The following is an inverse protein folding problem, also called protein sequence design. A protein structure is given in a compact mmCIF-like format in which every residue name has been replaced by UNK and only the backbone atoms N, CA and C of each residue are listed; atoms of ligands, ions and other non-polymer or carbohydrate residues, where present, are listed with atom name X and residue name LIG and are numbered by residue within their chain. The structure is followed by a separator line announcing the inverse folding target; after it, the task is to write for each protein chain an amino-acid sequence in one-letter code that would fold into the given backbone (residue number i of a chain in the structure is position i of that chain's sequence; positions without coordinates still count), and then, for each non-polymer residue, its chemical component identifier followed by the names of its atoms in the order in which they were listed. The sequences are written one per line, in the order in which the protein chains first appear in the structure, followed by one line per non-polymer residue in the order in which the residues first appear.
data_IF_462967856941
#
_entry.id   IF_462967856941
#
_cell.length_a   1.000
_cell.length_b   1.000
_cell.length_c   1.000
_cell.angle_alpha   90.00
_cell.angle_beta   90.00
_cell.angle_gamma   90.00
#
_symmetry.space_group_name_H-M   'P 1'
#
loop_
_entity.id
_entity.type
_entity.pdbx_description
1 polymer ?
#
# COMPACT_ATOMS: atom_id res chain seq x y z
N UNK A 1 -29.40 61.66 35.87
CA UNK A 1 -29.36 61.18 34.89
C UNK A 1 -29.63 59.66 35.49
N UNK A 2 -30.23 59.08 34.69
CA UNK A 2 -29.85 57.51 35.64
C UNK A 2 -29.13 56.89 33.89
N UNK A 3 -28.28 55.74 33.90
CA UNK A 3 -27.96 54.68 33.18
C UNK A 3 -27.41 53.79 33.50
N UNK A 4 -27.95 52.36 33.61
CA UNK A 4 -27.78 51.56 34.24
C UNK A 4 -26.89 50.75 32.78
N UNK A 5 -25.81 49.89 33.55
CA UNK A 5 -24.94 49.23 32.27
C UNK A 5 -24.53 47.59 33.43
N UNK A 6 -25.17 47.04 32.96
CA UNK A 6 -24.73 45.17 33.74
C UNK A 6 -23.45 44.87 33.86
N UNK A 7 -23.10 44.65 34.96
CA UNK A 7 -21.51 44.01 35.27
C UNK A 7 -21.53 42.37 35.86
N UNK A 8 -21.16 41.28 34.95
CA UNK A 8 -21.41 39.96 35.14
C UNK A 8 -20.46 39.17 36.10
N UNK A 9 -20.28 38.41 37.16
CA UNK A 9 -19.68 37.62 38.04
C UNK A 9 -18.50 36.58 37.40
N UNK A 10 -17.91 36.77 37.05
CA UNK A 10 -16.93 35.40 36.80
C UNK A 10 -15.22 36.15 36.30
N UNK A 11 -14.77 36.52 37.07
CA UNK A 11 -13.06 36.20 37.32
C UNK A 11 -12.65 36.80 38.16
N UNK A 12 -12.01 35.82 39.26
CA UNK A 12 -11.48 36.48 40.02
C UNK A 12 -10.16 34.82 40.52
N UNK A 13 -8.95 35.56 40.49
CA UNK A 13 -7.54 34.12 40.42
C UNK A 13 -7.52 34.74 41.74
N UNK A 14 -6.95 33.13 42.55
CA UNK A 14 -6.65 33.59 43.89
C UNK A 14 -5.06 33.94 43.77
N UNK A 15 -4.57 34.82 44.60
CA UNK A 15 -2.78 34.94 45.09
C UNK A 15 -2.82 34.05 46.13
N UNK A 16 -1.91 33.81 46.30
CA UNK A 16 -1.15 33.00 47.37
C UNK A 16 -0.80 33.13 49.12
N UNK A 17 -0.84 32.16 49.82
CA UNK A 17 -0.77 32.69 51.54
C UNK A 17 -1.66 31.95 52.20
N UNK A 18 -1.40 30.72 52.79
CA UNK A 18 -1.65 30.34 54.23
C UNK A 18 -0.83 29.39 53.92
N UNK A 19 -0.07 29.45 55.14
CA UNK A 19 0.99 28.31 55.99
C UNK A 19 0.60 27.44 56.71
N UNK A 20 0.94 26.01 56.69
CA UNK A 20 0.88 25.04 57.46
C UNK A 20 2.12 23.78 57.59
N UNK A 21 2.23 24.20 58.73
CA UNK A 21 3.07 23.32 59.92
C UNK A 21 3.71 22.27 59.21
N UNK A 22 5.31 22.02 58.69
CA UNK A 22 6.53 21.26 59.25
C UNK A 22 6.27 20.29 60.64
N UNK A 23 5.51 18.96 60.53
CA UNK A 23 6.38 17.80 61.49
C UNK A 23 6.72 17.09 60.97
N UNK A 24 8.01 16.72 61.50
CA UNK A 24 8.69 15.58 61.33
C UNK A 24 8.83 14.53 61.88
N UNK A 25 8.86 12.66 60.70
CA UNK A 25 9.14 11.80 61.18
C UNK A 25 8.05 10.82 61.97
N UNK A 26 8.12 9.52 62.26
CA UNK A 26 9.11 8.53 61.64
C UNK A 26 8.94 7.81 60.90
N UNK A 27 9.93 6.82 60.39
CA UNK A 27 10.06 5.70 59.36
C UNK A 27 9.51 4.16 59.72
N UNK A 28 8.68 4.30 58.64
CA UNK A 28 7.92 2.31 58.98
C UNK A 28 6.53 2.19 58.42
N UNK A 29 7.05 0.74 57.61
CA UNK A 29 5.62 0.76 57.02
C UNK A 29 5.81 1.22 55.40
N UNK A 30 6.46 0.93 54.96
CA UNK A 30 6.80 1.04 52.86
C UNK A 30 6.67 -0.52 52.98
N UNK A 31 5.52 -1.35 52.20
CA UNK A 31 5.27 -2.19 51.36
C UNK A 31 3.82 -2.66 51.60
N UNK A 32 3.17 -3.06 50.27
CA UNK A 32 1.23 -3.11 50.25
C UNK A 32 0.80 -1.86 49.75
N UNK A 33 1.44 -0.87 49.11
CA UNK A 33 0.57 -0.06 48.05
C UNK A 33 0.97 0.29 46.63
N UNK A 34 1.41 -1.09 46.22
CA UNK A 34 1.78 -1.20 44.30
C UNK A 34 0.68 -2.62 43.66
N UNK A 35 -0.30 -3.23 44.38
CA UNK A 35 -1.29 -4.11 44.24
C UNK A 35 -2.16 -3.68 43.22
N UNK A 36 -2.14 -2.41 41.83
CA UNK A 36 -2.97 -2.50 40.98
C UNK A 36 -2.38 -2.79 39.81
N UNK A 37 -1.71 -3.96 39.25
CA UNK A 37 -0.93 -4.31 38.52
C UNK A 37 -1.94 -4.56 37.10
N UNK A 38 -2.21 -3.18 36.09
CA UNK A 38 -2.73 -3.48 35.02
C UNK A 38 -1.86 -4.97 34.16
N UNK A 39 -2.56 -5.55 33.63
CA UNK A 39 -2.16 -6.69 33.34
C UNK A 39 -1.33 -7.03 32.55
N UNK A 40 -0.32 -7.30 33.18
CA UNK A 40 1.50 -7.13 32.95
C UNK A 40 1.49 -8.10 31.18
N UNK A 41 1.51 -6.79 30.43
CA UNK A 41 2.10 -7.41 29.06
C UNK A 41 3.20 -8.92 29.19
N UNK A 42 2.21 -9.75 28.80
CA UNK A 42 3.07 -11.11 29.00
C UNK A 42 4.10 -11.30 28.02
N UNK A 43 5.39 -10.64 28.39
CA UNK A 43 6.45 -11.05 27.22
C UNK A 43 6.84 -12.88 26.66
N UNK A 44 7.00 -12.94 25.64
CA UNK A 44 6.71 -14.30 25.52
C UNK A 44 8.21 -14.30 24.86
N UNK A 45 8.81 -15.93 24.48
CA UNK A 45 10.18 -16.18 23.69
C UNK A 45 9.32 -16.15 22.55
N UNK A 46 10.28 -15.99 21.56
CA UNK A 46 9.83 -16.64 20.13
C UNK A 46 9.72 -18.02 19.38
N UNK A 47 8.29 -18.18 18.80
CA UNK A 47 8.16 -19.95 19.09
C UNK A 47 7.01 -20.44 18.82
N UNK A 48 6.49 -21.95 18.91
CA UNK A 48 5.21 -22.44 18.37
C UNK A 48 4.85 -23.08 20.14
N UNK A 49 3.57 -22.88 20.62
CA UNK A 49 4.06 -23.55 22.08
C UNK A 49 4.86 -23.81 23.07
N UNK A 50 5.43 -24.71 22.90
CA UNK A 50 6.66 -25.49 24.05
C UNK A 50 8.05 -25.36 23.00
N UNK A 51 8.07 -25.25 21.25
CA UNK A 51 8.68 -25.27 20.51
C UNK A 51 9.44 -23.86 20.58
N UNK A 52 10.47 -23.57 21.36
CA UNK A 52 11.23 -22.22 20.61
C UNK A 52 12.70 -22.60 21.00
N UNK A 53 13.27 -22.46 19.53
CA UNK A 53 14.42 -22.73 18.90
C UNK A 53 15.20 -21.24 19.52
N UNK A 54 16.20 -21.75 19.75
CA UNK A 54 17.38 -20.54 20.00
C UNK A 54 17.93 -19.41 18.56
N UNK A 55 17.88 -20.37 17.43
CA UNK A 55 18.02 -19.61 16.35
C UNK A 55 17.11 -18.68 15.97
N UNK A 56 15.36 -18.82 16.26
CA UNK A 56 14.34 -18.19 16.32
C UNK A 56 14.13 -16.56 17.18
N UNK A 57 14.75 -16.98 18.56
CA UNK A 57 15.34 -15.61 19.43
C UNK A 57 15.96 -15.29 18.91
N UNK A 58 17.27 -15.22 18.12
CA UNK A 58 17.79 -13.75 17.68
C UNK A 58 16.83 -12.56 16.93
N UNK A 59 15.70 -13.21 15.85
CA UNK A 59 14.93 -12.52 15.87
C UNK A 59 13.96 -12.19 16.50
N UNK A 60 14.12 -12.63 17.97
CA UNK A 60 12.96 -11.84 18.91
C UNK A 60 13.38 -10.18 19.33
N UNK A 61 13.24 -9.44 18.51
CA UNK A 61 13.28 -7.99 19.28
C UNK A 61 12.81 -7.11 17.78
N UNK A 62 12.59 -5.93 17.89
CA UNK A 62 11.92 -4.96 16.96
C UNK A 62 12.27 -4.86 15.05
N UNK A 63 13.79 -5.21 15.35
CA UNK A 63 14.38 -4.48 14.23
C UNK A 63 14.15 -6.70 13.78
N UNK A 64 14.12 -7.67 14.23
CA UNK A 64 13.54 -8.56 14.16
C UNK A 64 12.10 -8.63 13.29
N UNK A 65 11.53 -8.18 13.75
CA UNK A 65 9.74 -7.82 13.39
C UNK A 65 10.11 -6.79 12.04
N UNK A 66 11.05 -6.00 12.58
CA UNK A 66 11.40 -5.06 11.04
C UNK A 66 11.27 -5.62 9.93
N UNK A 67 12.28 -6.13 9.91
CA UNK A 67 12.73 -7.02 8.54
C UNK A 67 11.81 -7.96 8.13
N UNK A 68 10.89 -8.74 8.93
CA UNK A 68 9.78 -9.75 8.13
C UNK A 68 8.50 -9.09 7.97
N UNK A 69 8.01 -7.58 8.44
CA UNK A 69 7.44 -6.72 7.94
C UNK A 69 7.72 -5.91 6.63
N UNK A 70 8.88 -5.73 6.37
CA UNK A 70 9.68 -4.62 5.36
C UNK A 70 9.30 -5.76 4.54
N UNK A 71 10.03 -7.04 4.31
CA UNK A 71 9.65 -8.15 3.40
C UNK A 71 8.23 -8.65 2.73
N UNK A 72 7.68 -8.42 3.80
CA UNK A 72 6.20 -8.70 3.72
C UNK A 72 5.52 -7.42 2.67
N UNK A 73 6.10 -6.14 3.36
CA UNK A 73 5.34 -4.99 2.80
C UNK A 73 5.57 -5.03 0.94
N UNK A 74 7.06 -4.93 0.81
CA UNK A 74 7.47 -5.30 -0.56
C UNK A 74 6.75 -6.25 -1.12
N UNK A 75 6.76 -7.59 -1.02
CA UNK A 75 6.12 -8.75 -1.46
C UNK A 75 4.07 -8.13 -1.67
N UNK A 76 3.78 -7.31 -0.99
CA UNK A 76 2.27 -6.79 -1.42
C UNK A 76 2.63 -5.34 -2.27
N UNK A 77 3.38 -4.74 -1.99
CA UNK A 77 3.83 -3.62 -3.40
C UNK A 77 4.52 -4.40 -4.18
N UNK A 78 4.52 -5.19 -4.90
CA UNK A 78 5.21 -5.85 -5.91
C UNK A 78 4.02 -6.39 -6.35
N UNK A 79 3.30 -6.75 -6.04
CA UNK A 79 1.97 -7.97 -6.22
C UNK A 79 0.94 -6.78 -6.71
N UNK A 80 0.39 -6.05 -5.64
CA UNK A 80 -0.98 -5.25 -5.92
C UNK A 80 -0.60 -3.91 -6.80
N UNK A 81 0.58 -3.25 -6.36
CA UNK A 81 1.03 -1.64 -7.24
C UNK A 81 2.19 -2.10 -8.25
N UNK A 82 2.68 -3.21 -8.76
CA UNK A 82 3.82 -3.31 -9.28
C UNK A 82 2.70 -4.56 -10.56
N UNK A 83 2.91 -5.66 -10.21
CA UNK A 83 2.39 -6.61 -10.93
C UNK A 83 1.12 -7.09 -12.13
N UNK A 84 0.22 -6.41 -10.83
CA UNK A 84 -1.62 -5.83 -11.29
C UNK A 84 -1.31 -4.77 -12.37
N UNK A 85 -0.76 -3.92 -11.96
CA UNK A 85 -1.26 -2.83 -12.92
C UNK A 85 0.07 -2.52 -14.02
N UNK A 86 0.96 -3.68 -14.61
CA UNK A 86 1.90 -3.99 -15.78
C UNK A 86 0.88 -4.82 -16.32
N UNK A 87 0.10 -5.80 -15.44
CA UNK A 87 -1.16 -7.02 -16.61
C UNK A 87 -1.89 -6.90 -16.97
N UNK A 88 -2.51 -5.60 -16.59
CA UNK A 88 -3.73 -4.77 -16.82
C UNK A 88 -4.05 -5.24 -18.63
N UNK A 89 -2.87 -4.62 -19.53
CA UNK A 89 -3.71 -4.71 -20.70
C UNK A 89 -3.43 -6.39 -21.38
N UNK A 90 -2.65 -6.88 -20.74
CA UNK A 90 -2.66 -8.17 -20.94
C UNK A 90 -3.79 -8.81 -20.80
N UNK A 91 -4.21 -8.58 -19.67
CA UNK A 91 -5.34 -9.13 -19.13
C UNK A 91 -7.00 -8.53 -20.18
N UNK A 92 -6.98 -7.00 -20.18
CA UNK A 92 -7.58 -6.73 -21.09
C UNK A 92 -7.84 -7.40 -22.51
N UNK A 93 -6.97 -7.71 -23.18
CA UNK A 93 -6.63 -8.33 -24.77
C UNK A 93 -7.12 -9.90 -24.18
N UNK A 94 -6.40 -10.38 -23.88
CA UNK A 94 -6.75 -11.75 -23.51
C UNK A 94 -8.48 -11.95 -22.96
N UNK A 95 -8.74 -11.48 -22.37
CA UNK A 95 -9.90 -11.64 -21.73
C UNK A 95 -11.07 -10.67 -22.51
N UNK A 96 -11.32 -10.08 -23.50
CA UNK A 96 -11.84 -9.51 -24.09
C UNK A 96 -12.70 -8.31 -23.25
N UNK A 97 -11.70 -7.47 -22.22
CA UNK A 97 -12.26 -6.81 -21.02
C UNK A 97 -11.98 -5.27 -21.32
N UNK A 98 -13.01 -4.37 -21.39
CA UNK A 98 -13.05 -3.11 -21.50
C UNK A 98 -12.29 -2.41 -20.17
N UNK A 99 -11.84 -1.63 -20.33
CA UNK A 99 -10.85 -0.80 -19.47
C UNK A 99 -11.59 -0.44 -18.24
N UNK A 100 -12.87 -0.21 -18.21
CA UNK A 100 -13.64 0.24 -17.03
C UNK A 100 -13.72 -1.29 -16.42
N UNK A 101 -14.01 -2.39 -16.74
CA UNK A 101 -14.13 -3.06 -15.77
C UNK A 101 -12.51 -4.05 -15.50
N UNK A 102 -11.55 -3.38 -15.87
CA UNK A 102 -10.41 -3.73 -15.75
C UNK A 102 -9.64 -2.60 -14.45
N UNK A 103 -10.02 -1.40 -14.71
CA UNK A 103 -10.23 -0.65 -13.51
C UNK A 103 -10.95 -0.88 -12.44
N UNK A 104 -12.27 -1.70 -12.57
CA UNK A 104 -13.22 -2.54 -11.31
C UNK A 104 -11.93 -3.75 -10.66
N UNK A 105 -11.46 -3.97 -11.31
CA UNK A 105 -10.51 -5.30 -10.89
C UNK A 105 -9.09 -4.36 -9.60
N UNK A 106 -8.82 -3.32 -10.32
CA UNK A 106 -7.61 -2.30 -9.95
C UNK A 106 -8.24 -2.00 -8.20
N UNK A 107 -9.96 -1.14 -8.37
CA UNK A 107 -10.69 -0.44 -7.40
C UNK A 107 -11.00 -1.89 -6.11
N UNK A 108 -10.99 -3.21 -6.56
CA UNK A 108 -11.28 -4.08 -5.84
C UNK A 108 -10.82 -4.42 -4.37
N UNK A 109 -9.73 -4.07 -4.36
CA UNK A 109 -8.20 -4.13 -3.74
C UNK A 109 -8.85 -3.14 -2.66
N UNK A 110 -8.80 -2.01 -2.50
CA UNK A 110 -9.11 -0.50 -2.16
C UNK A 110 -10.56 -0.79 -1.56
N UNK A 111 -11.32 -1.48 -2.18
CA UNK A 111 -12.98 -1.76 -1.57
C UNK A 111 -13.07 -2.46 -0.54
N UNK A 112 -12.59 -3.79 -0.47
CA UNK A 112 -11.93 -4.83 0.11
C UNK A 112 -11.07 -3.81 2.00
N UNK A 113 -9.74 -3.47 1.06
CA UNK A 113 -9.59 -2.52 2.29
C UNK A 113 -10.14 -1.52 3.18
N UNK A 114 -10.93 -0.65 2.22
CA UNK A 114 -11.31 0.46 3.12
C UNK A 114 -12.84 -0.23 3.76
N UNK A 115 -13.19 -1.13 3.49
CA UNK A 115 -14.93 -1.64 4.16
C UNK A 115 -13.82 -2.59 5.76
N UNK A 116 -12.41 -3.11 5.82
CA UNK A 116 -12.33 -4.01 6.69
C UNK A 116 -10.96 -3.23 7.71
N UNK A 117 -10.76 -2.21 7.41
CA UNK A 117 -9.35 -1.26 7.61
C UNK A 117 -9.71 -1.04 9.18
N UNK A 118 -11.32 -0.52 9.36
CA UNK A 118 -11.69 -0.17 11.02
C UNK A 118 -12.27 -1.39 12.02
N UNK A 119 -12.60 -1.99 11.04
CA UNK A 119 -13.37 -3.82 11.35
C UNK A 119 -11.62 -4.22 12.36
N UNK A 120 -11.10 -4.83 10.98
CA UNK A 120 -9.64 -5.39 11.28
C UNK A 120 -9.01 -4.46 12.57
N UNK A 121 -8.64 -3.01 12.29
CA UNK A 121 -8.19 -2.59 13.52
C UNK A 121 -8.79 -2.16 15.16
N UNK A 122 -9.51 -2.06 15.31
CA UNK A 122 -10.38 -2.32 16.48
C UNK A 122 -10.55 -3.82 17.24
N UNK A 123 -10.63 -4.61 16.29
CA UNK A 123 -11.23 -6.18 16.82
C UNK A 123 -9.43 -6.61 16.78
N UNK A 124 -8.72 -6.75 16.06
CA UNK A 124 -7.04 -6.77 15.79
C UNK A 124 -6.18 -6.27 16.97
N UNK A 125 -6.64 -5.17 17.29
CA UNK A 125 -5.73 -4.60 18.43
C UNK A 125 -5.75 -5.27 19.86
N UNK A 126 -6.91 -5.59 20.20
CA UNK A 126 -6.71 -6.49 21.27
C UNK A 126 -6.53 -7.98 21.07
N UNK A 127 -5.98 -8.57 20.01
CA UNK A 127 -5.64 -10.09 19.46
C UNK A 127 -3.99 -10.54 19.59
N UNK A 128 -3.68 -10.67 18.54
CA UNK A 128 -2.54 -11.13 18.97
C UNK A 128 -1.61 -10.62 17.75
N UNK A 129 -1.09 -9.01 17.58
CA UNK A 129 -0.89 -8.36 16.53
C UNK A 129 -0.29 -9.44 15.31
N UNK A 130 1.44 -10.21 15.89
CA UNK A 130 1.75 -10.96 14.66
C UNK A 130 0.90 -12.04 14.00
N UNK A 131 0.12 -12.71 14.80
CA UNK A 131 -0.46 -13.81 14.01
C UNK A 131 -1.75 -13.16 13.38
N UNK A 132 -2.31 -11.78 13.38
CA UNK A 132 -2.91 -11.25 12.02
C UNK A 132 -2.35 -11.05 10.75
N UNK A 133 -1.01 -10.71 11.46
CA UNK A 133 0.05 -10.68 9.84
C UNK A 133 0.33 -12.05 9.63
N UNK A 134 0.16 -13.43 10.06
CA UNK A 134 0.51 -14.73 9.35
C UNK A 134 -0.91 -14.58 8.64
N UNK A 135 -1.60 -14.12 8.97
CA UNK A 135 -3.28 -14.08 8.17
C UNK A 135 -2.98 -13.56 7.19
N UNK A 136 -2.40 -11.57 7.70
CA UNK A 136 -2.09 -11.11 6.52
C UNK A 136 -1.07 -11.46 4.93
N UNK A 137 -0.24 -12.29 5.47
CA UNK A 137 0.74 -13.16 4.58
C UNK A 137 -0.27 -13.87 4.05
N UNK A 138 -0.96 -15.06 4.82
CA UNK A 138 -1.69 -15.98 3.77
C UNK A 138 -2.82 -15.92 2.67
N UNK A 139 -3.36 -14.83 2.96
CA UNK A 139 -4.48 -13.95 2.47
C UNK A 139 -4.00 -13.39 1.21
N UNK A 140 -2.39 -12.52 1.10
CA UNK A 140 -1.71 -11.84 0.46
C UNK A 140 -1.67 -13.17 -0.76
N UNK A 141 -1.01 -14.17 -0.49
CA UNK A 141 -0.55 -15.23 -1.15
C UNK A 141 -1.63 -16.16 -2.04
N UNK A 142 -2.47 -16.36 -0.71
CA UNK A 142 -3.92 -17.16 -1.68
C UNK A 142 -4.59 -16.23 -2.95
N UNK A 143 -4.69 -14.45 -2.70
CA UNK A 143 -4.60 -13.66 -3.53
C UNK A 143 -4.14 -13.81 -4.50
N UNK A 144 -2.58 -13.90 -4.71
CA UNK A 144 -1.71 -14.22 -5.23
C UNK A 144 -2.12 -15.23 -6.85
N UNK A 145 -2.38 -16.23 -6.13
CA UNK A 145 -2.50 -17.59 -6.28
C UNK A 145 -3.72 -17.34 -7.07
N UNK A 146 -4.67 -16.83 -6.56
CA UNK A 146 -6.56 -17.29 -7.60
C UNK A 146 -6.18 -15.99 -8.77
N UNK A 147 -5.41 -14.94 -8.83
CA UNK A 147 -4.94 -13.91 -9.71
C UNK A 147 -4.34 -14.94 -10.78
N UNK A 148 -3.81 -15.66 -10.28
CA UNK A 148 -3.03 -16.43 -11.53
C UNK A 148 -3.98 -17.45 -11.92
N UNK A 149 -5.14 -17.99 -11.03
CA UNK A 149 -5.47 -19.30 -12.22
C UNK A 149 -6.03 -18.98 -13.24
N UNK A 150 -6.50 -18.22 -13.87
CA UNK A 150 -7.69 -17.58 -15.04
C UNK A 150 -6.90 -18.03 -15.79
N UNK A 151 -4.98 -17.88 -16.36
CA UNK A 151 -4.32 -18.24 -17.01
C UNK A 151 -4.31 -19.99 -17.25
N UNK A 152 -4.41 -20.61 -16.15
CA UNK A 152 -4.31 -22.20 -16.37
C UNK A 152 -5.76 -23.04 -16.63
N UNK A 153 -6.85 -22.14 -16.32
CA UNK A 153 -8.03 -22.58 -16.79
C UNK A 153 -8.51 -22.52 -17.84
N UNK A 154 -8.44 -21.20 -18.90
CA UNK A 154 -8.94 -20.59 -19.70
C UNK A 154 -8.37 -20.93 -21.43
N UNK A 155 -7.56 -22.18 -21.21
CA UNK A 155 -7.13 -22.61 -22.46
C UNK A 155 -5.77 -22.00 -23.07
N UNK A 156 -5.36 -23.14 -24.10
CA UNK A 156 -4.52 -21.59 -24.83
C UNK A 156 -5.05 -20.65 -25.50
N UNK A 157 -4.00 -19.82 -25.78
CA UNK A 157 -4.19 -18.89 -26.52
C UNK A 157 -3.95 -19.06 -27.67
N UNK A 158 -5.21 -18.96 -28.70
CA UNK A 158 -4.58 -18.87 -30.50
C UNK A 158 -4.40 -17.32 -30.38
N UNK A 159 -3.63 -17.34 -31.77
CA UNK A 159 -3.41 -16.06 -32.48
C UNK A 159 -4.66 -15.43 -33.13
N UNK A 160 -4.72 -14.75 -33.10
CA UNK A 160 -5.72 -14.54 -33.98
C UNK A 160 -5.45 -14.04 -35.16
N UNK A 161 -6.57 -14.36 -36.29
CA UNK A 161 -6.11 -13.28 -37.75
C UNK A 161 -5.56 -12.28 -37.86
N UNK A 162 -4.85 -11.49 -38.42
CA UNK A 162 -4.62 -9.83 -38.34
C UNK A 162 -5.24 -9.15 -38.76
N UNK A 163 -6.04 -8.83 -38.04
CA UNK A 163 -6.87 -7.28 -37.99
C UNK A 163 -6.46 -6.77 -38.97
N UNK A 164 -6.16 -6.00 -40.35
CA UNK A 164 -5.46 -5.16 -40.42
C UNK A 164 -6.75 -3.85 -39.85
N UNK A 165 -6.19 -2.90 -39.17
CA UNK A 165 -6.70 -1.62 -39.07
C UNK A 165 -7.15 -0.93 -39.87
N UNK A 166 -7.35 -1.55 -41.13
CA UNK A 166 -7.38 -0.39 -43.06
C UNK A 166 -8.91 -1.43 -42.88
N UNK A 167 -9.72 -0.24 -43.12
CA UNK A 167 -10.58 -1.09 -44.31
C UNK A 167 -10.62 -0.77 -45.80
N UNK A 168 -9.99 -2.29 -45.83
CA UNK A 168 -9.99 -2.01 -47.44
C UNK A 168 -11.12 -1.61 -48.40
N UNK A 169 -11.52 -0.86 -48.88
CA UNK A 169 -12.26 -0.24 -49.38
C UNK A 169 -12.03 -1.10 -51.30
N UNK A 170 -12.73 -2.38 -51.08
CA UNK A 170 -12.25 -2.96 -52.43
C UNK A 170 -13.71 -2.64 -53.08
N UNK A 171 -13.77 -1.71 -54.62
CA UNK A 171 -14.26 -0.89 -55.45
C UNK A 171 -15.58 -2.36 -55.54
N UNK A 172 -16.91 -1.60 -55.61
CA UNK A 172 -17.95 -2.24 -55.70
C UNK A 172 -18.41 -3.60 -55.65
N UNK A 173 -19.49 -3.92 -54.25
CA UNK A 173 -20.05 -4.81 -53.89
C UNK A 173 -20.62 -4.55 -52.78
N UNK A 174 -21.53 -3.70 -52.05
CA UNK A 174 -22.36 -3.64 -50.87
C UNK A 174 -22.38 -5.37 -50.24
N UNK A 175 -21.69 -6.04 -50.04
CA UNK A 175 -22.43 -7.59 -49.18
C UNK A 175 -21.89 -6.78 -47.98
N UNK A 176 -23.33 -6.93 -47.06
CA UNK A 176 -23.66 -6.85 -45.78
C UNK A 176 -22.52 -7.39 -45.38
N UNK A 177 -21.74 -6.39 -44.54
CA UNK A 177 -20.93 -6.77 -43.44
C UNK A 177 -21.86 -6.62 -41.80
N UNK A 178 -22.39 -7.47 -41.80
CA UNK A 178 -23.22 -7.96 -40.63
C UNK A 178 -21.52 -7.73 -39.67
N UNK A 179 -22.04 -6.66 -38.57
CA UNK A 179 -21.42 -6.68 -37.54
C UNK A 179 -21.48 -7.97 -36.68
N UNK A 180 -21.78 -9.24 -36.50
CA UNK A 180 -22.09 -9.95 -35.84
C UNK A 180 -21.57 -9.48 -34.32
N UNK A 181 -22.24 -8.85 -33.36
CA UNK A 181 -21.69 -8.39 -32.21
C UNK A 181 -21.54 -9.90 -31.49
N UNK A 182 -19.77 -9.89 -31.75
CA UNK A 182 -19.57 -11.28 -30.76
C UNK A 182 -20.51 -11.70 -29.80
N UNK A 183 -20.81 -12.79 -29.38
CA UNK A 183 -21.31 -13.08 -28.86
C UNK A 183 -20.42 -13.17 -27.52
N UNK A 184 -20.33 -12.24 -26.66
CA UNK A 184 -19.45 -12.22 -25.28
C UNK A 184 -19.20 -13.68 -24.99
N UNK A 185 -17.63 -13.49 -24.95
CA UNK A 185 -17.21 -14.97 -25.11
C UNK A 185 -16.73 -15.36 -23.60
N UNK A 186 -17.20 -15.98 -23.27
CA UNK A 186 -17.23 -17.40 -21.69
C UNK A 186 -15.79 -16.65 -20.58
N UNK A 187 -15.36 -16.12 -21.77
CA UNK A 187 -13.67 -15.99 -21.06
C UNK A 187 -13.83 -14.68 -20.13
N UNK A 188 -15.06 -13.57 -20.66
CA UNK A 188 -15.25 -12.59 -19.81
C UNK A 188 -15.85 -12.93 -18.40
N UNK A 189 -16.31 -13.58 -18.32
CA UNK A 189 -16.74 -14.43 -16.65
C UNK A 189 -15.12 -14.21 -15.58
N UNK A 190 -14.01 -14.36 -16.50
CA UNK A 190 -12.56 -14.60 -15.76
C UNK A 190 -12.32 -13.37 -14.65
N UNK A 191 -13.16 -11.90 -15.10
CA UNK A 191 -13.55 -11.21 -14.55
C UNK A 191 -13.77 -11.48 -12.76
N UNK A 192 -15.12 -11.80 -12.49
CA UNK A 192 -15.17 -12.73 -11.24
C UNK A 192 -14.11 -12.95 -10.54
N UNK A 193 -12.92 -13.71 -11.16
CA UNK A 193 -12.17 -14.58 -10.51
C UNK A 193 -10.66 -13.40 -10.29
N UNK A 194 -10.72 -12.57 -11.02
CA UNK A 194 -9.95 -11.25 -10.81
C UNK A 194 -10.41 -10.40 -9.62
N UNK A 195 -11.26 -10.28 -9.58
CA UNK A 195 -11.75 -9.28 -8.63
C UNK A 195 -11.88 -10.12 -6.98
N UNK A 196 -12.04 -11.60 -7.15
CA UNK A 196 -11.90 -12.11 -6.08
C UNK A 196 -10.45 -12.27 -5.76
N UNK A 197 -9.45 -12.43 -6.26
CA UNK A 197 -8.23 -11.88 -5.97
C UNK A 197 -7.81 -10.60 -5.56
N UNK A 198 -7.87 -9.80 -6.17
CA UNK A 198 -7.93 -8.73 -5.66
C UNK A 198 -8.59 -8.00 -4.19
N UNK A 199 -10.12 -8.81 -4.23
CA UNK A 199 -10.77 -8.68 -2.99
C UNK A 199 -9.92 -9.09 -1.53
N UNK A 200 -9.10 -10.67 -1.97
CA UNK A 200 -8.24 -11.44 -1.22
C UNK A 200 -7.21 -10.19 -0.50
N UNK A 201 -6.32 -9.96 -1.80
CA UNK A 201 -5.42 -9.01 -0.89
C UNK A 201 -5.52 -7.87 -0.69
N UNK A 202 -6.61 -7.34 -1.01
CA UNK A 202 -7.18 -5.97 0.07
C UNK A 202 -7.28 -6.50 1.50
N UNK A 203 -7.85 -7.73 1.79
CA UNK A 203 -8.16 -8.85 3.03
C UNK A 203 -6.67 -8.55 3.53
N UNK A 204 -5.65 -9.26 2.95
CA UNK A 204 -4.67 -9.57 3.32
C UNK A 204 -3.95 -8.25 3.75
N UNK A 205 -4.15 -6.86 2.68
CA UNK A 205 -3.31 -5.84 2.90
C UNK A 205 -3.91 -4.77 4.01
N UNK A 206 -5.15 -5.34 4.50
CA UNK A 206 -5.31 -4.54 5.93
C UNK A 206 -4.50 -4.37 7.17
N UNK A 207 -4.48 -5.78 7.86
CA UNK A 207 -3.91 -5.74 9.06
C UNK A 207 -2.37 -5.68 8.64
N UNK A 208 -1.96 -5.74 7.79
CA UNK A 208 -0.32 -4.95 6.91
C UNK A 208 -0.02 -4.09 7.46
N UNK A 209 -1.09 -2.89 7.09
CA UNK A 209 -1.29 -1.41 7.39
C UNK A 209 -1.72 -0.87 8.64
N UNK A 210 -2.38 -1.44 9.34
CA UNK A 210 -2.67 -0.97 10.56
C UNK A 210 -2.18 -1.69 11.87
N UNK A 211 -2.48 -3.08 11.81
CA UNK A 211 -2.08 -3.75 13.05
C UNK A 211 -0.33 -4.20 12.89
N UNK A 212 0.12 -4.13 11.62
CA UNK A 212 1.50 -4.52 11.62
C UNK A 212 2.48 -3.21 12.13
N UNK A 213 2.20 -2.00 11.84
CA UNK A 213 2.20 -0.55 12.01
C UNK A 213 2.70 -0.47 14.00
N UNK A 214 1.14 -0.95 14.17
CA UNK A 214 0.48 -0.47 15.57
C UNK A 214 1.39 -1.42 16.54
N UNK A 215 2.01 -2.65 15.69
CA UNK A 215 2.49 -3.30 16.96
C UNK A 215 4.69 -3.03 16.37
N UNK A 216 4.97 -2.13 15.74
CA UNK A 216 5.88 -1.74 15.58
C UNK A 216 5.87 -0.41 16.71
N UNK A 217 4.48 0.55 16.74
CA UNK A 217 4.63 1.43 17.74
C UNK A 217 5.03 1.04 19.12
N UNK A 218 4.32 0.14 19.06
CA UNK A 218 4.29 -0.67 20.46
C UNK A 218 5.42 -1.27 21.04
N UNK A 219 6.39 -1.66 19.98
CA UNK A 219 7.49 -2.35 20.57
C UNK A 219 8.66 -1.39 20.71
N UNK A 220 8.55 -0.28 20.35
CA UNK A 220 10.14 0.92 20.00
C UNK A 220 9.83 1.83 20.55
N UNK A 221 10.34 2.52 21.48
CA UNK A 221 10.73 3.88 22.11
C UNK A 221 10.28 5.16 21.57
N UNK A 222 9.52 5.70 21.73
CA UNK A 222 9.09 7.01 21.19
C UNK A 222 9.33 7.62 20.15
N UNK A 223 10.30 7.99 20.28
CA UNK A 223 11.77 8.65 19.19
C UNK A 223 12.20 7.83 18.64
N UNK A 224 12.35 6.35 18.30
CA UNK A 224 12.87 5.61 18.03
C UNK A 224 11.33 5.04 16.88
N UNK A 225 10.05 5.32 16.98
CA UNK A 225 9.10 4.24 16.64
C UNK A 225 8.88 5.18 14.82
N UNK A 226 8.88 6.40 14.81
CA UNK A 226 9.06 6.82 13.34
C UNK A 226 10.27 6.67 12.79
N UNK A 227 10.82 6.09 12.82
CA UNK A 227 12.24 5.72 12.04
C UNK A 227 11.60 4.64 11.47
N UNK A 228 11.50 3.26 12.50
CA UNK A 228 10.81 1.86 11.88
C UNK A 228 9.72 1.91 11.00
N UNK A 229 8.68 2.84 11.56
CA UNK A 229 7.32 3.20 10.59
C UNK A 229 7.72 3.29 9.52
N UNK A 230 8.91 4.77 9.38
CA UNK A 230 9.37 5.25 7.75
C UNK A 230 10.14 4.11 7.14
N UNK A 231 10.98 3.28 7.82
CA UNK A 231 11.55 2.55 6.83
C UNK A 231 10.55 1.38 6.26
N UNK A 232 9.36 0.81 6.99
CA UNK A 232 8.32 0.47 6.78
C UNK A 232 7.59 0.26 5.86
N UNK A 233 7.41 1.97 5.77
CA UNK A 233 6.38 2.41 4.70
C UNK A 233 7.51 3.01 3.17
N UNK A 234 8.90 2.69 3.45
CA UNK A 234 9.79 3.11 2.49
C UNK A 234 9.85 1.84 1.67
N UNK A 235 9.86 0.90 2.26
CA UNK A 235 9.76 -0.67 1.61
C UNK A 235 8.75 -1.41 0.89
N UNK A 236 7.33 -0.59 1.33
CA UNK A 236 6.10 -1.00 0.89
C UNK A 236 6.61 -0.72 -0.72
N UNK A 237 6.88 0.89 -0.77
CA UNK A 237 6.91 1.95 -1.92
C UNK A 237 8.00 1.31 -3.12
N UNK A 238 9.16 0.73 -2.51
CA UNK A 238 10.15 -0.10 -3.40
C UNK A 238 9.65 -1.28 -4.13
N UNK A 239 8.73 -1.76 -3.41
CA UNK A 239 7.76 -2.82 -3.91
C UNK A 239 7.37 -2.92 -5.64
N UNK A 240 6.51 -1.85 -5.61
CA UNK A 240 5.75 -1.43 -7.07
C UNK A 240 7.18 -1.06 -7.89
N UNK A 241 8.14 -0.73 -7.82
CA UNK A 241 9.51 -0.93 -9.03
C UNK A 241 10.20 -2.17 -9.29
N UNK A 242 10.41 -3.04 -8.22
CA UNK A 242 10.66 -4.12 -8.17
C UNK A 242 9.73 -5.19 -8.59
N UNK A 243 8.33 -5.03 -9.13
CA UNK A 243 7.02 -5.54 -9.37
C UNK A 243 6.87 -5.09 -10.73
N UNK A 244 7.40 -3.38 -11.10
CA UNK A 244 7.33 -3.39 -12.48
C UNK A 244 8.52 -3.63 -13.94
N UNK A 245 9.56 -3.79 -12.68
CA UNK A 245 10.71 -4.29 -13.57
C UNK A 245 10.83 -6.25 -14.04
N UNK A 246 10.50 -6.81 -12.76
CA UNK A 246 10.44 -8.18 -13.00
C UNK A 246 8.95 -8.19 -13.61
N UNK A 247 8.19 -7.98 -13.69
CA UNK A 247 6.75 -8.29 -14.79
C UNK A 247 7.20 -7.20 -16.15
N UNK A 248 7.95 -6.44 -16.41
CA UNK A 248 8.31 -6.23 -17.33
C UNK A 248 9.25 -7.33 -18.46
N UNK A 249 9.94 -7.66 -17.66
CA UNK A 249 11.23 -8.82 -18.45
C UNK A 249 10.31 -10.04 -18.27
N UNK A 250 9.37 -10.62 -17.73
CA UNK A 250 8.12 -11.66 -17.68
C UNK A 250 7.09 -11.22 -19.16
N UNK A 251 6.97 -9.87 -19.59
CA UNK A 251 6.42 -9.64 -20.51
C UNK A 251 7.01 -10.06 -22.11
N UNK A 252 8.33 -10.30 -21.96
CA UNK A 252 9.15 -9.85 -22.77
C UNK A 252 8.93 -11.45 -23.16
N UNK A 253 8.73 -12.71 -22.28
CA UNK A 253 8.30 -14.08 -22.64
C UNK A 253 6.87 -14.23 -22.93
N UNK A 254 6.76 -15.01 -23.97
CA UNK A 254 5.65 -15.74 -24.45
C UNK A 254 4.65 -16.35 -23.78
N UNK A 255 3.14 -15.88 -23.71
CA UNK A 255 2.43 -16.16 -22.36
C UNK A 255 2.12 -17.95 -22.31
N UNK A 256 2.17 -18.55 -23.50
CA UNK A 256 1.86 -20.11 -23.16
C UNK A 256 3.69 -20.62 -23.75
N UNK A 257 4.16 -20.66 -22.38
CA UNK A 257 5.93 -21.31 -22.38
C UNK A 257 6.15 -22.54 -23.75
N UNK A 258 5.09 -23.30 -23.43
CA UNK A 258 5.21 -24.78 -24.45
C UNK A 258 4.91 -23.63 -26.14
N UNK A 259 5.38 -23.34 -26.45
CA UNK A 259 5.41 -23.33 -28.42
C UNK A 259 5.25 -24.78 -28.45
N UNK A 260 4.30 -25.48 -29.09
CA UNK A 260 4.34 -26.70 -29.77
C UNK A 260 5.48 -26.83 -31.23
N UNK A 261 6.99 -27.11 -30.92
CA UNK A 261 8.04 -26.92 -31.64
C UNK A 261 8.07 -28.66 -32.36
N UNK A 262 6.23 -29.34 -32.50
CA UNK A 262 6.06 -30.63 -32.63
C UNK A 262 5.26 -30.79 -33.56
N UNK A 263 4.28 -30.16 -34.01
CA UNK A 263 3.37 -29.89 -34.77
C UNK A 263 3.87 -29.26 -36.48
N UNK A 264 4.90 -29.03 -36.68
CA UNK A 264 5.34 -28.29 -37.53
C UNK A 264 6.09 -29.23 -39.03
N UNK A 265 6.55 -30.01 -38.41
CA UNK A 265 7.41 -31.31 -39.16
C UNK A 265 6.33 -31.73 -40.81
N UNK A 266 5.05 -31.67 -40.48
CA UNK A 266 4.36 -32.27 -41.60
C UNK A 266 4.13 -31.05 -42.90
N UNK A 267 3.56 -29.45 -41.80
CA UNK A 267 3.03 -28.99 -42.92
C UNK A 267 4.33 -28.30 -43.16
N UNK A 268 5.60 -28.27 -43.08
CA UNK A 268 6.83 -27.63 -43.56
C UNK A 268 7.28 -28.39 -44.73
N UNK A 269 7.56 -29.54 -44.74
CA UNK A 269 6.80 -30.65 -45.82
C UNK A 269 6.14 -30.59 -47.02
N UNK A 270 4.99 -30.24 -46.68
CA UNK A 270 3.76 -30.10 -47.95
C UNK A 270 4.02 -28.32 -48.44
N UNK A 271 4.10 -27.46 -47.83
CA UNK A 271 4.07 -26.25 -48.44
C UNK A 271 5.58 -25.37 -47.78
N UNK A 272 6.75 -25.44 -48.30
CA UNK A 272 7.82 -25.18 -47.93
C UNK A 272 8.20 -22.99 -47.70
N UNK A 273 6.97 -22.80 -48.39
CA UNK A 273 6.67 -21.08 -48.08
C UNK A 273 5.97 -20.43 -47.74
N UNK A 274 4.77 -21.42 -47.48
CA UNK A 274 3.42 -20.91 -46.75
C UNK A 274 3.54 -20.29 -45.06
N UNK A 275 4.61 -21.33 -44.47
CA UNK A 275 4.73 -20.83 -43.01
C UNK A 275 6.06 -20.55 -42.79
N UNK A 276 6.92 -19.10 -43.33
CA UNK A 276 8.10 -18.54 -42.92
C UNK A 276 7.68 -18.32 -41.04
N UNK A 277 8.08 -18.83 -40.91
CA UNK A 277 8.66 -18.84 -39.61
C UNK A 277 8.27 -17.56 -38.96
N UNK A 278 7.27 -17.38 -38.46
CA UNK A 278 6.38 -16.48 -37.60
C UNK A 278 7.43 -16.24 -36.17
N UNK A 279 8.84 -15.04 -37.02
CA UNK A 279 9.21 -14.25 -35.98
C UNK A 279 8.35 -13.70 -34.97
N UNK A 280 8.65 -14.16 -34.08
CA UNK A 280 7.41 -14.00 -32.94
C UNK A 280 7.91 -12.27 -32.88
N UNK A 281 7.56 -11.55 -33.46
CA UNK A 281 8.19 -9.92 -33.58
C UNK A 281 7.22 -9.48 -32.02
N UNK A 282 7.80 -9.03 -30.76
CA UNK A 282 7.65 -8.67 -29.81
C UNK A 282 6.48 -7.27 -30.15
N UNK A 283 7.16 -6.56 -31.09
CA UNK A 283 5.98 -5.78 -31.66
C UNK A 283 5.20 -5.73 -31.58
N UNK A 284 4.65 -7.14 -32.23
CA UNK A 284 3.22 -7.37 -32.78
C UNK A 284 1.90 -6.98 -31.89
N UNK A 285 0.88 -6.12 -32.04
CA UNK A 285 0.07 -5.51 -30.65
C UNK A 285 -0.70 -7.06 -30.01
N UNK A 286 -0.54 -7.83 -30.54
CA UNK A 286 -1.33 -9.49 -30.25
C UNK A 286 -0.29 -9.92 -29.61
N UNK A 287 0.99 -9.81 -29.71
CA UNK A 287 1.90 -10.28 -28.01
C UNK A 287 1.68 -10.39 -26.46
N UNK A 288 1.39 -11.05 -26.17
CA UNK A 288 1.19 -11.56 -24.97
C UNK A 288 1.87 -12.12 -24.33
N UNK A 289 2.18 -11.22 -22.73
CA UNK A 289 3.43 -11.88 -21.58
C UNK A 289 2.91 -12.93 -20.54
N UNK A 290 3.81 -13.40 -20.01
CA UNK A 290 3.40 -14.49 -19.62
C UNK A 290 3.48 -14.06 -17.85
N UNK A 291 2.50 -13.11 -17.74
CA UNK A 291 2.18 -12.50 -16.86
C UNK A 291 2.27 -12.85 -14.92
N UNK A 292 1.38 -14.63 -15.53
CA UNK A 292 1.28 -15.30 -14.59
C UNK A 292 1.91 -15.77 -13.23
N UNK A 293 3.21 -15.91 -14.03
CA UNK A 293 4.54 -16.57 -13.15
C UNK A 293 5.37 -15.81 -12.20
N UNK A 294 5.26 -14.22 -12.14
CA UNK A 294 5.51 -13.65 -11.40
C UNK A 294 4.47 -13.69 -9.88
N UNK A 295 3.03 -13.74 -10.10
CA UNK A 295 2.39 -14.05 -8.89
C UNK A 295 2.28 -15.30 -8.36
N UNK A 296 2.59 -16.36 -9.35
CA UNK A 296 3.13 -17.64 -8.27
C UNK A 296 4.45 -17.70 -7.70
N UNK A 297 4.85 -16.62 -8.04
CA UNK A 297 6.59 -16.72 -7.20
C UNK A 297 6.72 -15.90 -5.95
N UNK A 298 5.58 -14.93 -6.34
CA UNK A 298 5.15 -13.73 -5.26
C UNK A 298 4.50 -14.89 -4.05
N UNK A 299 3.52 -16.11 -4.64
CA UNK A 299 2.54 -16.54 -3.75
C UNK A 299 3.42 -17.33 -2.89
N UNK A 300 4.16 -18.50 -3.24
CA UNK A 300 5.37 -19.31 -2.47
C UNK A 300 6.18 -18.04 -1.47
N UNK A 301 6.85 -16.96 -2.19
CA UNK A 301 7.54 -15.97 -1.48
C UNK A 301 6.95 -15.65 -0.06
N UNK A 302 5.42 -14.86 -0.35
CA UNK A 302 4.71 -14.25 0.51
C UNK A 302 4.20 -15.60 1.77
N UNK A 303 3.94 -16.94 1.07
CA UNK A 303 3.99 -17.72 2.38
C UNK A 303 5.04 -18.73 3.12
N UNK A 304 6.14 -18.80 2.69
CA UNK A 304 7.43 -18.31 3.33
C UNK A 304 7.55 -17.44 4.53
N UNK A 305 6.53 -16.39 4.91
CA UNK A 305 6.58 -15.37 5.39
C UNK A 305 5.43 -15.75 6.67
N UNK A 306 4.27 -16.86 6.30
CA UNK A 306 3.61 -17.00 7.55
C UNK A 306 4.37 -17.63 8.40
N UNK A 307 5.84 -18.43 8.42
CA UNK A 307 6.34 -18.72 9.11
C UNK A 307 6.96 -17.98 10.32
N UNK A 308 7.96 -16.48 10.01
CA UNK A 308 8.68 -15.87 11.04
C UNK A 308 7.09 -14.74 11.88
N UNK A 309 5.93 -14.38 11.15
CA UNK A 309 4.68 -13.79 12.05
C UNK A 309 4.50 -15.03 12.98
N UNK A 310 3.76 -16.27 12.41
CA UNK A 310 3.15 -17.08 13.75
C UNK A 310 4.21 -17.48 14.79
N UNK A 311 5.34 -17.25 14.54
CA UNK A 311 6.63 -17.51 15.61
C UNK A 311 6.74 -16.27 16.82
N UNK A 312 6.78 -15.22 16.05
CA UNK A 312 6.66 -14.01 17.17
C UNK A 312 5.81 -13.81 18.22
N UNK A 313 6.19 -13.73 19.34
CA UNK A 313 5.41 -13.82 20.41
C UNK A 313 4.25 -12.05 20.58
N UNK A 314 3.24 -12.62 21.28
CA UNK A 314 2.29 -11.42 21.67
C UNK A 314 2.49 -9.69 21.80
N UNK A 315 3.82 -9.80 22.41
CA UNK A 315 4.57 -8.86 23.20
C UNK A 315 6.26 -8.87 22.95
N UNK A 316 6.52 -8.17 22.22
CA UNK A 316 8.25 -8.29 22.03
C UNK A 316 8.55 -8.36 24.05
N UNK A 317 10.18 -8.79 24.29
CA UNK A 317 11.14 -8.36 25.48
C UNK A 317 11.16 -7.13 25.81
N UNK A 318 10.82 -6.31 26.76
CA UNK A 318 10.76 -4.54 26.76
C UNK A 318 9.50 -3.85 26.46
N UNK A 319 8.18 -4.52 25.91
CA UNK A 319 7.73 -3.76 24.93
C UNK A 319 6.51 -2.87 26.59
N UNK A 320 6.32 -3.91 27.52
CA UNK A 320 5.70 -3.53 28.87
C UNK A 320 6.30 -2.20 29.41
N UNK A 321 7.57 -1.95 29.42
CA UNK A 321 8.44 -0.89 29.95
C UNK A 321 8.12 0.06 29.05
N UNK A 322 8.26 -0.22 28.00
CA UNK A 322 8.39 1.29 26.62
C UNK A 322 6.68 1.88 26.86
N UNK A 323 5.54 0.99 26.96
CA UNK A 323 4.16 1.09 26.94
C UNK A 323 3.96 1.81 27.84
N UNK A 324 4.42 1.33 29.39
CA UNK A 324 3.87 2.11 30.61
C UNK A 324 4.97 3.89 30.14
N UNK A 325 6.01 4.18 29.81
CA UNK A 325 6.52 5.20 29.68
C UNK A 325 6.14 6.18 28.56
N UNK A 326 5.49 5.87 27.77
CA UNK A 326 4.60 6.35 26.39
C UNK A 326 3.39 6.69 27.33
N UNK A 327 2.67 6.05 27.93
CA UNK A 327 1.21 5.84 28.44
C UNK A 327 1.86 7.55 29.99
N UNK A 328 2.62 7.46 30.84
CA UNK A 328 2.92 8.12 31.07
C UNK A 328 3.06 10.14 30.69
N UNK A 329 3.80 10.10 29.34
CA UNK A 329 4.11 11.28 28.88
C UNK A 329 2.53 11.69 27.97
N UNK A 330 1.71 11.33 27.76
CA UNK A 330 0.66 11.10 27.02
C UNK A 330 -0.57 11.99 28.15
N UNK A 331 -0.52 11.19 30.04
CA UNK A 331 -1.69 11.41 30.48
C UNK A 331 -1.29 12.42 31.45
N UNK A 332 -0.88 12.97 31.30
CA UNK A 332 -1.02 14.52 32.53
C UNK A 332 -2.34 14.73 32.85
N UNK A 333 -3.60 14.55 32.42
CA UNK A 333 -4.23 15.37 32.26
C UNK A 333 -6.02 14.12 32.60
N UNK A 334 -5.87 12.87 33.57
CA UNK A 334 -6.43 12.16 33.76
C UNK A 334 -7.62 11.30 33.34
N UNK A 335 -7.49 11.60 31.81
CA UNK A 335 -8.60 10.80 31.09
C UNK A 335 -8.74 9.48 30.55
N UNK A 336 -7.81 8.81 30.97
CA UNK A 336 -7.87 7.20 31.17
C UNK A 336 -9.03 6.90 32.05
N UNK A 337 -9.26 7.12 32.99
CA UNK A 337 -9.98 7.06 34.33
C UNK A 337 -11.31 7.19 33.54
N UNK A 338 -11.57 8.12 32.99
CA UNK A 338 -12.83 7.78 32.33
C UNK A 338 -13.04 7.16 31.39
N UNK A 339 -12.19 6.95 30.11
CA UNK A 339 -12.89 5.99 28.87
C UNK A 339 -12.88 4.66 29.51
N UNK A 340 -12.03 3.96 30.44
CA UNK A 340 -12.18 2.64 31.16
C UNK A 340 -13.47 2.62 32.26
N UNK A 341 -13.40 3.56 33.04
CA UNK A 341 -15.05 3.67 33.94
C UNK A 341 -16.63 3.20 32.86
N UNK A 342 -16.13 3.78 32.21
CA UNK A 342 -17.29 4.08 31.22
C UNK A 342 -17.54 2.94 29.78
N UNK A 343 -16.78 1.85 30.21
CA UNK A 343 -16.41 0.80 29.07
C UNK A 343 -16.34 1.38 27.80
N UNK A 344 -16.01 2.69 27.74
CA UNK A 344 -16.12 3.45 26.03
C UNK A 344 -15.48 2.39 25.02
N UNK A 345 -14.56 2.25 25.38
CA UNK A 345 -13.29 1.24 24.52
C UNK A 345 -13.88 0.06 23.81
N UNK A 346 -14.62 -0.83 24.35
CA UNK A 346 -15.50 -2.08 24.29
C UNK A 346 -16.44 -1.92 22.74
N UNK A 347 -16.88 -0.41 22.88
CA UNK A 347 -18.19 -0.80 22.22
C UNK A 347 -17.20 0.57 20.71
N UNK A 348 -17.57 -0.84 19.81
CA UNK A 348 -16.51 -0.37 18.46
C UNK A 348 -17.64 1.05 17.76
N UNK A 349 -19.17 1.07 17.60
CA UNK A 349 -20.06 2.56 17.36
C UNK A 349 -19.31 3.86 18.37
N UNK A 350 -19.41 3.53 19.55
CA UNK A 350 -19.20 4.52 20.07
C UNK A 350 -18.07 4.96 19.80
N UNK A 351 -16.38 4.41 20.03
CA UNK A 351 -15.31 4.35 20.07
C UNK A 351 -15.33 5.09 18.64
N UNK A 352 -15.72 4.39 17.32
CA UNK A 352 -15.90 4.93 15.89
C UNK A 352 -16.42 6.81 16.16
N UNK A 353 -17.44 7.00 16.95
CA UNK A 353 -18.38 8.23 17.19
C UNK A 353 -17.14 9.37 17.49
N UNK A 354 -16.45 9.06 18.65
CA UNK A 354 -15.15 9.87 19.55
C UNK A 354 -14.24 9.85 18.91
N UNK A 355 -13.80 9.01 17.80
CA UNK A 355 -12.71 9.34 16.92
C UNK A 355 -12.92 10.57 15.69
N UNK A 356 -14.16 10.21 15.59
CA UNK A 356 -14.80 11.24 14.02
C UNK A 356 -15.06 12.49 15.14
N UNK A 357 -15.23 12.83 16.01
CA UNK A 357 -15.64 14.12 16.69
C UNK A 357 -14.40 14.57 16.96
N UNK A 358 -13.15 13.97 17.08
CA UNK A 358 -12.07 14.79 17.34
C UNK A 358 -11.44 15.58 16.26
N UNK A 359 -11.63 17.03 16.27
CA UNK A 359 -10.95 17.89 15.35
C UNK A 359 -9.82 17.73 14.84
N UNK A 360 -8.63 17.49 15.74
CA UNK A 360 -7.32 17.42 15.38
C UNK A 360 -7.20 15.88 14.89
N UNK A 361 -7.58 14.74 14.77
CA UNK A 361 -7.73 13.97 14.44
C UNK A 361 -8.19 13.89 12.84
N UNK A 362 -9.16 14.26 12.48
CA UNK A 362 -9.78 15.00 11.36
C UNK A 362 -9.25 15.54 10.41
N UNK A 363 -8.65 16.94 10.96
CA UNK A 363 -7.98 17.50 10.21
C UNK A 363 -6.37 17.11 9.40
N UNK A 364 -5.70 15.86 10.72
CA UNK A 364 -4.59 15.00 9.85
C UNK A 364 -4.88 14.10 8.50
N UNK A 365 -6.10 13.55 9.30
CA UNK A 365 -6.82 12.48 7.66
C UNK A 365 -7.28 13.84 6.52
N UNK A 366 -7.64 14.72 6.52
CA UNK A 366 -7.88 15.43 5.39
C UNK A 366 -6.45 15.96 4.79
N UNK A 367 -5.54 16.11 5.62
CA UNK A 367 -4.15 16.89 5.12
C UNK A 367 -3.61 15.06 4.55
N UNK A 368 -3.28 14.13 5.13
CA UNK A 368 -2.96 12.97 4.82
C UNK A 368 -3.44 12.05 3.76
N UNK A 369 -5.22 12.58 3.66
CA UNK A 369 -5.92 11.79 2.19
C UNK A 369 -5.34 13.05 0.89
N UNK A 370 -5.79 14.06 1.53
CA UNK A 370 -4.94 14.83 0.00
C UNK A 370 -3.46 15.04 -0.39
N UNK A 371 -2.79 14.79 0.22
CA UNK A 371 -1.15 13.99 0.67
C UNK A 371 -1.00 13.47 -0.52
N UNK A 372 -1.74 12.37 -0.26
CA UNK A 372 -2.18 10.70 -1.08
C UNK A 372 -2.73 11.22 -2.54
N UNK A 373 -4.17 11.84 -2.30
CA UNK A 373 -4.22 12.07 -3.73
C UNK A 373 -3.24 12.91 -4.76
N UNK A 374 -2.71 13.69 -4.42
CA UNK A 374 -1.50 14.39 -4.69
C UNK A 374 -0.36 13.71 -5.60
N UNK A 375 -0.09 12.62 -4.45
CA UNK A 375 0.94 11.95 -4.85
C UNK A 375 0.83 10.92 -5.84
N UNK A 376 -0.21 10.42 -5.67
CA UNK A 376 -1.25 9.35 -6.99
C UNK A 376 -1.48 9.68 -7.95
N UNK A 377 -1.87 11.26 -7.52
CA UNK A 377 -2.44 11.92 -9.27
C UNK A 377 -0.97 11.78 -10.04
N UNK A 378 -0.09 12.47 -9.04
CA UNK A 378 1.30 12.43 -9.91
C UNK A 378 1.76 11.09 -10.85
N UNK A 379 2.23 10.41 -9.83
CA UNK A 379 2.61 9.12 -9.68
C UNK A 379 1.71 8.40 -10.96
N UNK A 380 0.39 8.61 -11.16
CA UNK A 380 -0.50 8.29 -12.64
C UNK A 380 -0.21 8.58 -13.62
N UNK A 381 -0.08 10.09 -13.70
CA UNK A 381 -0.54 11.12 -15.01
C UNK A 381 0.89 11.91 -15.43
N UNK A 382 1.93 11.64 -14.49
CA UNK A 382 2.96 12.52 -14.97
C UNK A 382 3.87 11.75 -16.23
N UNK A 383 4.08 10.27 -15.89
CA UNK A 383 4.45 9.55 -17.42
C UNK A 383 3.83 9.80 -18.57
N UNK A 384 1.99 9.98 -18.43
CA UNK A 384 1.76 10.83 -19.83
C UNK A 384 1.61 11.37 -20.24
N UNK A 385 1.73 12.70 -18.91
CA UNK A 385 2.07 14.40 -19.89
C UNK A 385 3.00 14.31 -20.10
N UNK A 386 4.40 13.46 -19.67
CA UNK A 386 5.82 13.66 -20.20
C UNK A 386 5.70 13.17 -21.45
N UNK A 387 5.14 12.05 -22.20
CA UNK A 387 4.90 11.54 -23.27
C UNK A 387 3.80 12.10 -24.10
N UNK A 388 3.21 13.06 -24.06
CA UNK A 388 1.94 13.26 -24.37
C UNK A 388 2.37 14.96 -24.63
N UNK A 389 3.33 16.00 -23.75
CA UNK A 389 3.64 17.66 -23.95
C UNK A 389 5.03 17.14 -24.70
N UNK A 390 5.71 16.42 -24.24
CA UNK A 390 7.17 16.08 -24.51
C UNK A 390 7.43 15.28 -26.20
N UNK A 391 6.39 14.71 -26.23
CA UNK A 391 6.60 13.62 -27.19
C UNK A 391 8.05 12.74 -26.98
N UNK A 392 8.20 12.31 -25.87
CA UNK A 392 9.01 11.66 -25.02
C UNK A 392 8.43 9.88 -25.59
N UNK A 393 9.55 9.10 -26.00
CA UNK A 393 8.67 7.71 -25.75
C UNK A 393 8.29 7.11 -24.33
N UNK A 394 6.82 6.32 -24.01
CA UNK A 394 6.31 5.75 -23.33
C UNK A 394 7.42 5.02 -21.98
N UNK A 395 8.32 4.44 -22.66
CA UNK A 395 9.76 3.62 -22.05
C UNK A 395 10.24 5.03 -20.84
N UNK A 396 11.16 5.63 -21.93
CA UNK A 396 11.92 6.95 -21.29
C UNK A 396 10.59 7.81 -20.20
N UNK A 397 9.64 8.05 -20.54
CA UNK A 397 8.85 8.59 -19.35
C UNK A 397 8.61 7.89 -18.21
N UNK A 398 7.99 6.40 -18.06
CA UNK A 398 7.90 5.61 -17.67
C UNK A 398 9.25 5.36 -16.23
N UNK A 399 10.28 5.54 -17.05
CA UNK A 399 11.26 5.40 -16.24
C UNK A 399 11.79 6.14 -15.32
N UNK A 400 11.45 7.42 -15.98
CA UNK A 400 11.97 8.97 -15.15
C UNK A 400 10.71 9.15 -14.14
N UNK A 401 9.94 8.81 -14.20
CA UNK A 401 8.71 8.24 -13.33
C UNK A 401 8.86 7.72 -12.46
N UNK A 402 9.14 6.36 -13.11
CA UNK A 402 9.78 5.13 -11.87
C UNK A 402 10.84 5.58 -10.98
N UNK A 403 11.87 6.03 -11.78
CA UNK A 403 13.62 6.17 -10.85
C UNK A 403 13.54 7.08 -10.19
N UNK A 404 12.87 8.52 -10.36
CA UNK A 404 12.44 9.60 -9.69
C UNK A 404 11.42 9.34 -8.53
N UNK A 405 10.16 9.32 -8.87
CA UNK A 405 9.30 9.38 -7.54
C UNK A 405 9.31 7.98 -6.50
N UNK A 406 9.46 7.14 -7.09
CA UNK A 406 9.65 6.13 -5.70
C UNK A 406 10.64 5.85 -5.16
N UNK A 407 12.23 6.25 -5.66
CA UNK A 407 13.07 6.49 -4.87
C UNK A 407 13.58 7.70 -3.85
N UNK A 408 12.55 8.84 -4.72
CA UNK A 408 12.67 10.22 -3.76
C UNK A 408 11.58 10.02 -2.70
N UNK A 409 10.43 8.93 -3.06
CA UNK A 409 9.68 9.34 -1.72
C UNK A 409 9.75 8.17 -0.79
N UNK A 410 10.56 6.78 -1.16
CA UNK A 410 10.86 6.16 -0.35
C UNK A 410 12.31 6.64 0.75
N UNK A 411 12.90 7.94 0.20
CA UNK A 411 14.29 8.31 0.81
C UNK A 411 13.45 9.61 1.27
N UNK A 412 12.36 9.94 1.04
CA UNK A 412 11.84 10.95 2.06
C UNK A 412 10.90 10.50 3.57
N UNK A 413 10.01 9.17 3.14
CA UNK A 413 9.90 8.36 4.77
C UNK A 413 10.88 8.01 5.49
N UNK A 414 12.36 7.53 4.74
CA UNK A 414 13.22 6.92 5.77
C UNK A 414 13.52 8.50 6.56
N UNK A 415 14.17 9.58 5.62
CA UNK A 415 14.90 10.53 6.79
C UNK A 415 13.86 11.47 7.28
N UNK A 416 12.88 11.37 7.04
CA UNK A 416 11.50 12.05 7.99
C UNK A 416 11.43 11.23 9.25
N UNK A 417 11.59 9.95 9.10
CA UNK A 417 11.72 9.30 10.19
C UNK A 417 13.16 8.93 11.27
N UNK A 418 13.91 9.49 10.63
CA UNK A 418 15.48 9.79 11.02
C UNK A 418 15.73 11.17 11.53
N UNK A 419 15.10 11.92 10.95
CA UNK A 419 15.42 13.38 11.82
C UNK A 419 14.04 13.40 12.63
N UNK A 420 13.13 13.02 12.83
CA UNK A 420 11.77 12.96 13.83
C UNK A 420 12.68 12.48 15.15
N UNK A 421 13.24 10.91 15.14
CA UNK A 421 13.96 10.05 15.99
C UNK A 421 15.20 11.18 16.53
N UNK A 422 16.24 11.26 15.79
CA UNK A 422 17.52 12.02 16.04
C UNK A 422 16.89 13.50 17.20
N UNK A 423 16.22 14.57 16.48
CA UNK A 423 15.87 15.45 17.14
C UNK A 423 14.93 15.11 18.34
N UNK A 424 14.67 13.85 18.46
CA UNK A 424 13.83 13.91 19.67
C UNK A 424 12.58 14.61 19.69
N UNK A 425 12.01 14.67 18.26
CA UNK A 425 10.81 15.79 18.76
C UNK A 425 9.59 14.92 19.15
N UNK A 426 9.08 16.30 20.24
CA UNK A 426 8.15 16.08 20.93
C UNK A 426 6.56 16.35 19.93
N UNK A 427 5.13 15.71 19.76
CA UNK A 427 4.45 16.19 19.16
C UNK A 427 4.28 17.95 18.66
N UNK A 428 4.40 18.54 19.48
CA UNK A 428 4.54 20.41 18.91
C UNK A 428 5.47 20.33 17.58
N UNK A 429 6.47 19.70 18.29
CA UNK A 429 8.03 20.16 17.21
C UNK A 429 7.73 19.46 16.30
N UNK A 430 6.83 17.81 16.14
CA UNK A 430 6.52 17.34 14.82
C UNK A 430 5.46 17.88 13.88
N UNK A 431 4.53 18.68 14.52
CA UNK A 431 3.25 19.36 13.87
C UNK A 431 4.21 20.62 13.18
N UNK A 432 4.96 21.35 13.70
CA UNK A 432 5.58 22.21 13.31
C UNK A 432 6.16 22.12 12.38
N UNK A 433 7.03 21.23 12.52
CA UNK A 433 8.03 20.03 10.95
C UNK A 433 7.18 19.97 10.06
N UNK A 434 6.14 18.95 9.97
CA UNK A 434 4.92 18.80 8.87
C UNK A 434 4.55 20.06 8.11
N UNK A 435 4.36 21.46 9.16
CA UNK A 435 4.14 22.50 8.37
C UNK A 435 5.14 23.10 7.70
N UNK A 436 5.97 23.36 8.16
CA UNK A 436 7.20 23.55 7.35
C UNK A 436 7.72 22.97 6.38
N UNK A 437 7.42 21.36 5.92
CA UNK A 437 7.77 20.76 5.42
C UNK A 437 6.11 21.02 3.92
N UNK A 438 5.35 21.17 4.41
CA UNK A 438 3.99 20.98 3.06
C UNK A 438 4.37 22.45 3.09
N UNK A 439 4.89 23.49 3.70
CA UNK A 439 4.90 24.69 2.63
C UNK A 439 6.10 24.77 1.80
N UNK A 440 7.01 24.34 2.00
CA UNK A 440 8.38 23.83 1.10
C UNK A 440 7.94 23.17 -0.39
N UNK A 441 7.06 22.32 0.45
CA UNK A 441 6.37 21.19 -0.50
C UNK A 441 5.58 22.53 -1.48
N UNK A 442 4.44 23.11 -1.15
CA UNK A 442 3.56 24.43 -1.90
C UNK A 442 4.61 25.06 -2.69
N UNK A 443 5.81 25.31 -2.00
CA UNK A 443 6.80 26.55 -2.24
C UNK A 443 7.38 26.26 -4.07
N UNK A 444 7.46 25.00 -3.97
CA UNK A 444 8.47 23.83 -5.04
C UNK A 444 7.46 24.03 -5.90
N UNK A 445 6.23 23.03 -5.80
CA UNK A 445 4.95 23.16 -6.69
C UNK A 445 4.74 24.59 -7.39
N UNK A 446 4.50 25.22 -7.03
CA UNK A 446 4.34 27.13 -7.30
C UNK A 446 5.38 27.00 -9.28
N UNK A 447 6.75 26.21 -9.06
CA UNK A 447 7.29 26.04 -9.98
C UNK A 447 6.60 25.29 -11.50
N UNK A 448 5.72 24.54 -11.29
CA UNK A 448 4.81 24.51 -12.28
C UNK A 448 4.20 25.23 -13.18
N UNK A 449 4.06 26.22 -12.26
CA UNK A 449 3.01 27.51 -12.55
C UNK A 449 4.03 28.41 -13.44
N UNK A 450 5.35 28.81 -13.51
CA UNK A 450 6.16 29.22 -14.37
C UNK A 450 7.19 28.62 -15.11
N UNK A 451 7.34 27.39 -15.10
CA UNK A 451 8.05 26.78 -16.24
C UNK A 451 7.34 26.60 -17.15
N UNK A 452 8.03 27.24 -18.31
CA UNK A 452 7.74 27.12 -19.36
C UNK A 452 9.00 25.94 -20.26
N UNK A 453 8.09 25.16 -20.75
CA UNK A 453 8.90 24.52 -21.70
C UNK A 453 8.23 24.36 -22.83
N UNK A 454 9.06 24.73 -23.74
CA UNK A 454 8.30 24.92 -25.26
C UNK A 454 8.13 23.34 -25.90
N UNK A 455 6.60 23.47 -26.50
CA UNK A 455 6.09 22.31 -26.89
C UNK A 455 7.29 21.40 -27.89
N UNK A 456 6.78 20.36 -28.41
CA UNK A 456 7.44 19.62 -29.82
C UNK A 456 6.70 20.52 -30.88
N UNK A 457 7.38 20.91 -32.10
CA UNK A 457 6.89 21.47 -33.05
C UNK A 457 5.98 20.26 -33.43
N UNK A 458 4.73 20.93 -34.01
CA UNK A 458 3.47 19.86 -34.59
C UNK A 458 3.42 20.24 -36.13
N UNK A 459 3.92 19.60 -36.66
CA UNK A 459 3.25 19.82 -37.95
C UNK A 459 1.55 19.82 -38.54
N UNK A 460 2.00 21.12 -39.16
CA UNK A 460 0.46 21.87 -39.27
C UNK A 460 -0.49 22.61 -38.27
N UNK A 461 0.03 22.41 -37.23
CA UNK A 461 0.05 23.22 -35.95
C UNK A 461 1.09 24.22 -35.34
N UNK A 462 1.92 23.96 -35.30
CA UNK A 462 3.41 25.18 -34.69
C UNK A 462 4.50 24.84 -35.96
N UNK A 463 4.30 24.20 -36.87
CA UNK A 463 5.33 24.23 -38.13
C UNK A 463 4.68 24.04 -39.21
N UNK A 464 5.07 24.39 -40.74
CA UNK A 464 4.34 23.93 -41.81
C UNK A 464 4.73 22.61 -42.01
N UNK A 465 3.94 22.04 -42.73
CA UNK A 465 4.20 20.34 -43.16
C UNK A 465 5.63 20.52 -43.99
N UNK A 466 6.09 21.47 -44.60
CA UNK A 466 7.49 21.29 -45.11
C UNK A 466 8.54 21.71 -44.09
N UNK A 467 8.42 22.15 -42.51
CA UNK A 467 9.59 22.33 -42.05
C UNK A 467 9.61 23.79 -41.57
#
# INVERSE_FOLDING_TARGET
MKGDGIENPAFEPPSPDLGRQRHASPAGAGADAGAAASEAAEEGPCGWGRCTPKALQLCNNPEGYLAAYSLLAIFQGIVVNGLINISISTIEKRYELNSSLTGLISASYDIAFCILSLFVSFFGERGHKPRWLAFSAFMLGLGSLIFSLPHFSSGKYHYGAKLEDTCQISGTSSTNFTCSASTKSSLSNYLYVFILGQLLLGVGGTPLYTLGTAFIDDSVPKHKSSLYIGIGYAMSLLGPAIGYVLGGQLLNVYIDIQIPERQDNMVNLLFPNYFSSTQMDQDDPRWLGAWWIAFLACFFAIWFLIIPFSCFPKYLPGTAKIQAEKISETHNDGSEALVETKNIGKNFPVALLILLKNPVLMSLIIASSSEALVATGFATFLPKFIENQFGKTSSFSATLGGLVLVPAAALGQVISGILVSKCKMDCKNIIKFMIGTCSVALLLNTVFLFAKCGNEPFAGVSETYDG
#
